data_IF_653554083090
#
_entry.id   IF_653554083090
#
_cell.length_a   1.000
_cell.length_b   1.000
_cell.length_c   1.000
_cell.angle_alpha   90.00
_cell.angle_beta   90.00
_cell.angle_gamma   90.00
#
_symmetry.space_group_name_H-M   'P 1'
#
loop_
_entity.id
_entity.type
_entity.pdbx_description
1 polymer ?
#
# COMPACT_ATOMS: atom_id res chain seq x y z
N UNK A 1 11.98 -12.50 -8.46
CA UNK A 1 10.48 -11.71 -9.67
C UNK A 1 9.83 -12.41 -8.34
N UNK A 2 8.45 -11.58 -7.87
CA UNK A 2 7.67 -11.77 -7.11
C UNK A 2 6.46 -11.99 -8.03
N UNK A 3 5.94 -13.08 -7.97
CA UNK A 3 4.53 -13.83 -8.67
C UNK A 3 3.14 -13.58 -7.56
N UNK A 4 2.83 -12.47 -7.89
CA UNK A 4 1.37 -12.37 -7.36
C UNK A 4 0.23 -12.51 -8.61
N UNK A 5 -0.39 -13.43 -8.95
CA UNK A 5 -1.16 -13.82 -9.71
C UNK A 5 -2.66 -12.96 -9.46
N UNK A 6 -3.27 -12.39 -10.18
CA UNK A 6 -4.20 -11.32 -10.12
C UNK A 6 -4.20 -10.06 -10.19
N UNK A 7 -4.37 -9.58 -10.81
CA UNK A 7 -4.33 -7.77 -10.44
C UNK A 7 -3.77 -7.14 -9.60
N UNK A 8 -2.17 -7.18 -9.56
CA UNK A 8 -1.42 -6.74 -8.68
C UNK A 8 -1.22 -5.15 -8.92
N UNK A 9 -1.97 -4.27 -8.14
CA UNK A 9 -1.66 -2.83 -8.11
C UNK A 9 -0.35 -2.64 -7.56
N UNK A 10 0.54 -1.83 -8.31
CA UNK A 10 1.67 -1.43 -7.85
C UNK A 10 1.77 -0.31 -7.02
N UNK A 11 2.38 -0.06 -5.96
CA UNK A 11 2.17 1.37 -4.81
C UNK A 11 4.11 1.10 -4.85
N UNK A 12 4.02 3.14 -5.70
CA UNK A 12 5.20 3.24 -5.28
C UNK A 12 5.01 4.99 -4.72
N UNK A 13 5.92 4.89 -3.95
CA UNK A 13 6.07 5.88 -2.38
C UNK A 13 7.29 6.44 -2.97
N UNK A 14 7.78 7.82 -3.77
CA UNK A 14 8.60 8.43 -4.08
C UNK A 14 8.98 9.83 -2.43
N UNK A 15 10.01 9.42 -2.20
CA UNK A 15 10.64 10.11 -1.25
C UNK A 15 11.79 11.22 -1.54
N UNK A 16 11.82 11.28 -3.43
CA UNK A 16 12.60 12.25 -3.79
C UNK A 16 12.08 13.33 -4.86
N UNK A 17 12.64 14.37 -5.36
CA UNK A 17 12.12 14.56 -6.42
C UNK A 17 11.14 14.23 -7.19
N UNK A 18 9.74 14.80 -7.66
CA UNK A 18 8.70 14.43 -8.17
C UNK A 18 9.38 13.71 -9.51
N UNK A 19 9.07 12.82 -9.72
CA UNK A 19 9.47 11.72 -10.95
C UNK A 19 8.40 12.17 -11.77
N UNK A 20 8.62 12.67 -12.72
CA UNK A 20 7.88 12.83 -13.95
C UNK A 20 7.01 12.05 -14.55
N UNK A 21 7.26 10.25 -14.07
CA UNK A 21 6.45 9.60 -14.39
C UNK A 21 5.50 8.76 -13.62
N UNK A 22 5.49 9.41 -12.54
CA UNK A 22 4.20 9.09 -11.20
C UNK A 22 3.46 10.25 -11.46
N UNK A 23 2.14 9.46 -11.47
CA UNK A 23 1.17 10.48 -11.16
C UNK A 23 0.67 10.66 -9.94
N UNK A 24 0.40 11.84 -9.36
CA UNK A 24 0.02 12.24 -8.32
C UNK A 24 -1.55 12.04 -7.58
N UNK A 25 -1.72 11.34 -6.53
CA UNK A 25 -3.03 10.79 -6.04
C UNK A 25 -3.75 11.75 -4.81
N UNK A 26 -4.84 12.19 -4.91
CA UNK A 26 -5.12 12.28 -3.33
C UNK A 26 -5.07 11.27 -2.75
N UNK A 27 -4.75 11.80 -1.37
CA UNK A 27 -5.15 11.18 -0.20
C UNK A 27 -6.26 10.45 0.14
N UNK A 28 -7.60 10.96 -0.41
CA UNK A 28 -9.11 10.66 -0.54
C UNK A 28 -9.07 9.44 -1.29
N UNK A 29 -8.60 9.60 -2.63
CA UNK A 29 -8.70 8.79 -3.65
C UNK A 29 -7.44 7.75 -3.32
N UNK A 30 -6.14 7.72 -2.77
CA UNK A 30 -5.70 6.36 -2.05
C UNK A 30 -6.03 5.84 -1.00
N UNK A 31 -7.33 6.18 -0.09
CA UNK A 31 -7.77 5.44 1.21
C UNK A 31 -9.07 4.93 0.61
N UNK A 32 -9.60 5.58 -0.50
CA UNK A 32 -10.73 4.49 -1.49
C UNK A 32 -10.50 3.48 -2.01
N UNK A 33 -8.93 3.53 -2.78
CA UNK A 33 -8.84 1.99 -3.39
C UNK A 33 -8.26 0.95 -2.46
N UNK A 34 -7.88 1.50 -1.21
CA UNK A 34 -7.63 0.48 -0.20
C UNK A 34 -8.58 -0.14 0.37
N UNK A 35 -9.82 0.57 0.83
CA UNK A 35 -11.54 -0.08 0.78
C UNK A 35 -12.20 -0.70 0.40
N UNK A 36 -12.17 -0.48 -1.04
CA UNK A 36 -12.79 -0.85 -2.39
C UNK A 36 -11.89 -2.13 -2.20
N UNK A 37 -9.96 -2.10 -2.41
CA UNK A 37 -10.05 -3.33 -2.12
C UNK A 37 -9.86 -4.17 -1.06
N UNK A 38 -10.63 -3.91 0.10
CA UNK A 38 -10.66 -4.56 1.85
C UNK A 38 -9.38 -4.93 1.77
N UNK A 39 -8.13 -3.87 1.97
CA UNK A 39 -6.73 -4.15 2.47
C UNK A 39 -6.69 -3.11 4.03
N UNK A 40 -5.76 -3.65 4.80
CA UNK A 40 -6.00 -3.33 6.27
C UNK A 40 -4.24 -3.01 5.85
N UNK A 41 -3.96 -2.31 6.35
CA UNK A 41 -2.28 -1.85 6.72
C UNK A 41 -2.22 -2.91 8.40
N UNK A 42 -1.12 -3.89 8.13
CA UNK A 42 -0.58 -4.09 9.51
C UNK A 42 1.06 -3.27 9.90
N UNK A 43 0.97 -3.29 10.74
CA UNK A 43 2.60 -2.30 11.40
C UNK A 43 2.83 -2.78 12.58
N UNK A 44 3.98 -3.06 12.80
CA UNK A 44 4.22 -3.21 14.39
C UNK A 44 4.81 -2.17 14.94
N UNK A 45 4.19 -1.41 15.91
CA UNK A 45 4.58 -0.54 17.23
C UNK A 45 5.50 -0.92 17.92
N UNK A 46 6.38 -1.65 17.84
CA UNK A 46 8.28 -1.53 18.40
C UNK A 46 9.01 -1.30 17.69
N UNK A 47 9.68 -0.34 19.08
CA UNK A 47 10.59 0.48 18.57
C UNK A 47 11.35 1.03 17.30
N UNK A 48 12.10 0.55 16.82
CA UNK A 48 12.84 0.66 15.40
C UNK A 48 12.45 -0.74 14.59
N UNK A 49 11.01 -1.04 14.64
CA UNK A 49 10.53 -1.90 13.37
C UNK A 49 9.78 -1.60 12.49
N UNK A 50 10.43 -2.11 11.53
CA UNK A 50 10.63 -1.85 9.99
C UNK A 50 9.60 -2.84 9.25
N UNK A 51 8.56 -3.24 10.33
CA UNK A 51 8.17 -4.27 9.73
C UNK A 51 6.62 -3.45 9.18
N UNK A 52 5.89 -3.82 8.20
CA UNK A 52 4.78 -3.05 7.74
C UNK A 52 3.85 -3.78 6.27
N UNK A 53 3.05 -3.52 6.41
CA UNK A 53 2.31 -5.08 5.30
C UNK A 53 0.97 -4.94 5.00
N UNK A 54 0.77 -4.95 3.69
CA UNK A 54 -1.24 -5.03 3.63
C UNK A 54 -1.36 -6.12 3.17
N UNK A 55 -2.61 -6.32 4.08
CA UNK A 55 -3.42 -7.61 4.07
C UNK A 55 -4.49 -7.82 3.84
N UNK A 56 -5.19 -8.75 3.65
CA UNK A 56 -7.16 -9.01 3.34
C UNK A 56 -7.21 -8.63 4.60
N UNK A 57 -8.12 -7.58 4.23
CA UNK A 57 -8.82 -6.98 6.35
C UNK A 57 -9.95 -7.95 6.86
N UNK A 58 -10.50 -8.59 6.03
CA UNK A 58 -11.29 -9.77 6.46
C UNK A 58 -10.99 -11.04 6.77
N UNK A 59 -9.65 -11.51 6.30
CA UNK A 59 -8.88 -12.22 6.74
C UNK A 59 -7.90 -12.28 7.96
N UNK A 60 -7.79 -10.85 8.17
CA UNK A 60 -7.13 -10.51 9.01
C UNK A 60 -7.92 -9.82 10.69
N UNK A 61 -9.26 -9.66 10.38
CA UNK A 61 -9.67 -9.41 11.47
C UNK A 61 -9.98 -9.65 12.76
#
# INVERSE_FOLDING_TARGET
MVDTGNDVGILRIDFAEKDENLEEINWDDFFAIFDDRNLAFLYEDAGDSRFNKFVDADKNA
#
